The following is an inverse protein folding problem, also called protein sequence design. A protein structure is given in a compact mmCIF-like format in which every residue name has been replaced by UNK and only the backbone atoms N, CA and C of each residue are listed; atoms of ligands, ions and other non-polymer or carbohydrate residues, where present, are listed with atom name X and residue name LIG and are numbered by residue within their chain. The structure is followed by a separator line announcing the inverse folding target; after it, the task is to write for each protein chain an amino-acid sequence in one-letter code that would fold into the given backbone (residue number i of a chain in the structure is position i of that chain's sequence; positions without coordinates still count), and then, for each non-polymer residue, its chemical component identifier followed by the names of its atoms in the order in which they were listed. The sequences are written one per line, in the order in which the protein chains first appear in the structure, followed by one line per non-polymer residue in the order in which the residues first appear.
data_IF_424774884274
#
_entry.id   IF_424774884274
#
_cell.length_a   1.000
_cell.length_b   1.000
_cell.length_c   1.000
_cell.angle_alpha   90.00
_cell.angle_beta   90.00
_cell.angle_gamma   90.00
#
_symmetry.space_group_name_H-M   'P 1'
#
loop_
_entity.id
_entity.type
_entity.pdbx_description
1 polymer ?
#
# COMPACT_ATOMS: atom_id res chain seq x y z
N UNK A 1 18.15 72.26 -49.84
CA UNK A 1 16.55 71.51 -49.92
C UNK A 1 16.58 70.06 -50.21
N UNK A 2 16.53 69.05 -48.78
CA UNK A 2 16.61 67.67 -48.79
C UNK A 2 14.58 67.50 -48.51
N UNK A 3 14.16 66.95 -49.88
CA UNK A 3 12.79 66.33 -49.91
C UNK A 3 12.87 64.86 -48.46
N UNK A 4 12.67 64.98 -47.41
CA UNK A 4 12.06 63.53 -47.08
C UNK A 4 10.79 63.30 -47.14
N UNK A 5 10.99 62.20 -48.55
CA UNK A 5 9.53 61.38 -48.41
C UNK A 5 9.22 60.66 -47.43
N UNK A 6 7.71 60.46 -47.41
CA UNK A 6 7.21 59.59 -46.45
C UNK A 6 7.39 57.81 -46.74
N UNK A 7 7.93 57.57 -45.72
CA UNK A 7 8.44 56.14 -45.36
C UNK A 7 6.78 55.24 -45.65
N UNK A 8 6.62 54.40 -46.27
CA UNK A 8 5.39 53.71 -46.37
C UNK A 8 4.73 52.53 -45.30
N UNK A 9 3.38 52.72 -45.03
CA UNK A 9 2.86 52.37 -43.94
C UNK A 9 2.72 50.56 -43.50
N UNK A 10 3.62 50.01 -44.76
CA UNK A 10 3.70 48.41 -44.97
C UNK A 10 5.40 48.53 -43.94
N UNK A 11 6.31 49.47 -44.26
CA UNK A 11 7.87 48.98 -43.38
C UNK A 11 8.25 49.00 -41.92
N UNK A 12 6.40 49.54 -41.44
CA UNK A 12 6.42 49.66 -39.88
C UNK A 12 5.68 48.56 -39.39
N UNK A 13 5.27 47.98 -40.01
CA UNK A 13 4.31 46.60 -39.63
C UNK A 13 5.04 45.67 -39.52
N UNK A 14 5.82 45.50 -40.20
CA UNK A 14 7.02 44.05 -40.38
C UNK A 14 7.66 43.84 -38.97
N UNK A 15 8.34 44.95 -38.21
CA UNK A 15 8.68 44.85 -37.03
C UNK A 15 8.05 44.40 -35.86
N UNK A 16 6.81 44.87 -35.73
CA UNK A 16 5.59 44.49 -35.02
C UNK A 16 4.85 42.77 -35.03
N UNK A 17 5.05 42.85 -36.27
CA UNK A 17 4.46 40.86 -36.22
C UNK A 17 5.68 40.09 -36.13
N UNK A 18 6.97 40.67 -36.17
CA UNK A 18 8.06 39.40 -35.82
C UNK A 18 7.96 39.10 -34.53
N UNK A 19 7.94 40.62 -33.58
CA UNK A 19 8.31 40.57 -32.02
C UNK A 19 6.63 39.98 -31.34
N UNK A 20 5.36 40.18 -32.02
CA UNK A 20 4.61 39.12 -31.36
C UNK A 20 4.58 37.49 -31.76
N UNK A 21 5.19 37.24 -32.91
CA UNK A 21 5.22 35.49 -33.41
C UNK A 21 6.26 35.26 -32.57
N UNK A 22 7.23 35.85 -31.86
CA UNK A 22 8.39 35.73 -30.56
C UNK A 22 7.90 35.45 -29.32
N UNK A 23 6.87 36.02 -29.62
CA UNK A 23 5.79 36.17 -27.55
C UNK A 23 5.19 34.82 -27.73
N UNK A 24 4.90 34.03 -28.68
CA UNK A 24 4.08 32.62 -28.62
C UNK A 24 5.02 31.18 -28.73
N UNK A 25 6.19 31.63 -28.65
CA UNK A 25 7.06 30.48 -28.64
C UNK A 25 7.73 30.12 -27.35
N UNK A 26 7.39 30.68 -25.95
CA UNK A 26 7.51 30.86 -24.98
C UNK A 26 6.83 29.49 -24.27
N UNK A 27 5.46 28.80 -24.86
CA UNK A 27 5.13 27.97 -23.96
C UNK A 27 5.54 26.48 -23.87
N UNK A 28 6.44 26.15 -23.74
CA UNK A 28 7.01 24.76 -23.29
C UNK A 28 6.06 24.38 -22.31
N UNK A 29 5.51 23.46 -23.08
CA UNK A 29 4.24 22.68 -22.28
C UNK A 29 5.12 21.82 -21.59
N UNK A 30 5.29 21.90 -19.35
CA UNK A 30 5.90 21.03 -19.72
C UNK A 30 5.59 19.68 -18.97
N UNK A 31 6.88 19.02 -20.15
CA UNK A 31 6.65 17.71 -20.08
C UNK A 31 5.53 16.93 -19.20
N UNK A 32 5.07 15.56 -20.12
CA UNK A 32 4.15 15.03 -19.06
C UNK A 32 5.21 14.08 -18.40
N UNK A 33 5.47 13.93 -17.27
CA UNK A 33 6.70 12.89 -16.70
C UNK A 33 5.99 11.44 -16.93
N UNK A 34 6.12 10.88 -17.50
CA UNK A 34 5.41 9.15 -17.98
C UNK A 34 4.81 8.43 -16.93
N UNK A 35 3.98 7.61 -16.98
CA UNK A 35 3.11 7.25 -15.73
C UNK A 35 4.01 6.67 -14.92
N UNK A 36 3.99 6.22 -13.90
CA UNK A 36 4.87 5.53 -12.65
C UNK A 36 4.59 4.19 -13.29
N UNK A 37 5.34 2.98 -13.18
CA UNK A 37 5.45 1.95 -13.01
C UNK A 37 4.49 1.19 -12.15
N UNK A 38 3.74 0.57 -12.22
CA UNK A 38 2.70 -0.26 -10.82
C UNK A 38 2.84 -1.60 -10.98
N UNK A 39 3.26 -1.55 -9.53
CA UNK A 39 3.12 -3.00 -8.86
C UNK A 39 2.04 -3.33 -7.95
N UNK A 40 2.43 -4.44 -7.84
CA UNK A 40 1.25 -5.34 -6.67
C UNK A 40 1.90 -6.65 -6.09
N UNK A 41 1.32 -6.62 -4.61
CA UNK A 41 1.78 -8.11 -4.13
C UNK A 41 1.20 -9.51 -3.98
N UNK A 42 1.52 -10.36 -3.68
CA UNK A 42 0.67 -11.71 -3.85
C UNK A 42 0.07 -12.07 -2.16
N UNK A 43 -1.10 -12.66 -2.36
CA UNK A 43 -1.89 -13.24 -1.23
C UNK A 43 -0.87 -14.54 -0.51
N UNK A 44 -1.02 -14.56 0.32
CA UNK A 44 -0.51 -16.19 1.42
C UNK A 44 -1.25 -17.36 0.67
N UNK A 45 -0.69 -18.05 0.52
CA UNK A 45 -1.57 -19.54 -0.45
C UNK A 45 -1.08 -20.30 0.48
N UNK A 46 -0.12 -20.45 1.36
CA UNK A 46 0.18 -21.82 1.99
C UNK A 46 0.45 -21.38 3.57
N UNK A 47 0.02 -22.22 4.49
CA UNK A 47 -0.30 -22.28 5.67
C UNK A 47 0.50 -23.74 6.34
N UNK A 48 0.34 -23.77 7.47
CA UNK A 48 0.88 -24.71 8.76
C UNK A 48 -0.32 -25.51 8.55
N UNK A 49 -0.09 -26.94 8.68
CA UNK A 49 -0.86 -28.02 8.44
C UNK A 49 -1.27 -28.08 10.04
N UNK A 50 -2.79 -28.77 10.23
CA UNK A 50 -3.90 -28.76 11.24
C UNK A 50 -4.34 -27.57 11.41
N UNK A 51 -4.89 -26.08 10.65
CA UNK A 51 -5.23 -24.98 11.19
C UNK A 51 -6.47 -25.38 11.64
N UNK A 52 -7.83 -25.04 12.60
CA UNK A 52 -8.45 -25.31 12.83
C UNK A 52 -9.67 -24.86 11.56
N UNK A 53 -10.51 -25.31 11.43
CA UNK A 53 -11.68 -24.49 10.74
C UNK A 53 -12.97 -23.56 11.39
N UNK A 54 -12.91 -22.69 11.19
CA UNK A 54 -13.76 -21.55 12.05
C UNK A 54 -14.88 -21.46 11.52
N UNK A 55 -15.86 -21.28 12.25
CA UNK A 55 -17.67 -21.12 11.89
C UNK A 55 -17.95 -19.46 12.07
N UNK A 56 -17.44 -18.93 12.51
CA UNK A 56 -17.03 -17.48 12.58
C UNK A 56 -17.29 -16.52 11.52
N UNK A 57 -17.98 -15.65 11.28
CA UNK A 57 -18.03 -14.89 9.87
C UNK A 57 -17.30 -13.98 9.90
N UNK A 58 -16.02 -13.60 9.65
CA UNK A 58 -14.86 -13.05 10.16
C UNK A 58 -14.97 -11.67 8.96
N UNK A 59 -15.11 -10.01 9.37
CA UNK A 59 -14.98 -9.25 8.86
C UNK A 59 -13.71 -8.06 8.66
N UNK A 60 -12.82 -8.05 7.90
CA UNK A 60 -11.35 -7.37 7.96
C UNK A 60 -11.41 -6.23 7.14
N UNK A 61 -11.92 -5.36 8.10
CA UNK A 61 -11.40 -3.66 7.71
C UNK A 61 -10.45 -3.48 7.03
N UNK A 62 -10.30 -2.19 6.85
CA UNK A 62 -9.10 -1.64 5.68
C UNK A 62 -7.89 -1.20 7.21
N UNK A 63 -6.93 -1.78 6.96
CA UNK A 63 -6.04 -1.44 7.66
C UNK A 63 -5.86 -0.07 8.17
N UNK A 64 -5.56 1.03 9.75
CA UNK A 64 -5.17 2.10 9.44
C UNK A 64 -4.14 2.17 9.65
N UNK A 65 -3.46 3.70 8.72
CA UNK A 65 -1.68 3.73 8.91
C UNK A 65 -1.83 5.39 8.99
N UNK A 66 -0.04 6.02 9.15
CA UNK A 66 -0.14 6.79 9.43
C UNK A 66 -0.28 7.49 7.85
N UNK A 67 -0.74 8.59 7.43
CA UNK A 67 -0.66 9.18 6.09
C UNK A 67 0.83 9.42 5.23
N UNK A 68 2.01 9.09 5.59
CA UNK A 68 2.88 8.63 4.99
C UNK A 68 3.16 7.28 3.93
N UNK A 69 1.93 6.78 4.72
CA UNK A 69 2.18 5.04 4.31
C UNK A 69 0.71 4.52 3.86
N UNK A 70 -0.33 5.64 4.20
CA UNK A 70 -1.31 5.56 3.60
C UNK A 70 -1.61 6.05 2.36
N UNK A 71 -0.63 5.64 1.24
CA UNK A 71 -0.78 6.53 -0.42
C UNK A 71 -0.15 4.89 -1.23
N UNK A 72 -0.30 5.70 -2.43
CA UNK A 72 -0.20 4.30 -3.59
C UNK A 72 1.79 4.70 -3.65
N UNK A 73 2.09 5.52 -3.00
CA UNK A 73 4.12 5.45 -2.97
C UNK A 73 4.19 4.61 -2.86
N UNK A 74 5.54 4.26 -3.03
CA UNK A 74 6.24 2.81 -2.55
C UNK A 74 7.59 3.61 -1.55
N UNK A 75 7.03 3.47 -0.15
CA UNK A 75 8.40 4.22 1.09
C UNK A 75 9.57 3.76 0.92
N UNK A 76 10.13 4.94 1.21
CA UNK A 76 11.61 3.74 2.00
C UNK A 76 12.30 4.95 2.95
N UNK A 77 13.07 4.50 3.64
CA UNK A 77 13.82 5.59 5.08
C UNK A 77 15.62 5.03 4.86
N UNK A 78 15.96 5.79 4.89
CA UNK A 78 17.37 6.21 4.98
C UNK A 78 17.48 6.50 6.30
N UNK A 79 16.63 6.87 7.38
CA UNK A 79 17.02 7.58 8.62
C UNK A 79 15.98 7.01 9.32
N UNK A 80 16.05 6.70 11.00
CA UNK A 80 14.97 6.66 11.82
C UNK A 80 13.85 7.68 11.95
N UNK A 81 13.55 8.64 11.87
CA UNK A 81 12.96 10.06 11.72
C UNK A 81 13.01 10.79 9.88
N UNK A 82 13.08 9.76 9.20
CA UNK A 82 12.99 10.48 7.67
C UNK A 82 12.24 9.38 7.00
N UNK A 83 11.24 9.44 6.14
CA UNK A 83 10.69 8.76 5.43
C UNK A 83 10.85 9.57 3.82
N UNK A 84 10.90 8.91 2.80
CA UNK A 84 10.95 9.26 1.28
C UNK A 84 9.84 8.20 0.48
N UNK A 85 10.29 8.50 -0.93
CA UNK A 85 9.72 7.33 -1.44
C UNK A 85 9.92 7.20 -2.55
N UNK A 86 10.11 6.13 -3.55
CA UNK A 86 10.87 5.62 -4.88
C UNK A 86 10.53 6.61 -5.95
N UNK A 87 11.11 7.05 -6.64
CA UNK A 87 10.56 7.66 -7.99
C UNK A 87 10.17 7.11 -8.85
N UNK A 88 9.04 7.21 -10.06
CA UNK A 88 8.48 6.42 -11.07
C UNK A 88 7.96 5.23 -10.76
N UNK A 89 7.61 4.51 -9.75
CA UNK A 89 7.07 3.95 -9.22
C UNK A 89 6.11 4.13 -8.25
N UNK A 90 4.67 3.00 -8.10
CA UNK A 90 3.78 3.09 -7.01
C UNK A 90 3.23 1.69 -7.01
N UNK A 91 2.50 1.44 -6.01
CA UNK A 91 1.64 0.41 -5.42
C UNK A 91 0.35 0.80 -6.33
N UNK A 92 -0.28 -0.33 -6.83
CA UNK A 92 -1.78 -0.48 -7.59
C UNK A 92 -2.69 0.31 -7.29
N UNK A 93 -2.57 0.35 -5.87
CA UNK A 93 -3.99 1.14 -4.83
C UNK A 93 -3.06 1.55 -3.83
N UNK A 94 -3.97 1.92 -2.30
CA UNK A 94 -3.47 2.76 -1.53
C UNK A 94 -2.71 1.38 -0.45
N UNK A 95 -1.94 1.68 0.02
CA UNK A 95 -0.90 0.35 0.60
C UNK A 95 -1.68 -0.73 1.59
N UNK A 96 -2.81 0.48 2.67
CA UNK A 96 -3.46 -0.02 3.32
C UNK A 96 -4.54 -1.01 2.64
N UNK A 97 -5.04 -0.21 1.43
CA UNK A 97 -6.28 -0.71 0.97
C UNK A 97 -5.75 -2.28 -0.12
N UNK A 98 -4.53 -2.08 -0.54
CA UNK A 98 -4.39 -3.24 -0.92
C UNK A 98 -3.43 -4.26 0.04
N UNK A 99 -2.82 -4.59 0.89
CA UNK A 99 -2.77 -5.20 2.36
C UNK A 99 -4.56 -5.47 2.52
N UNK A 100 -5.02 -4.94 2.58
CA UNK A 100 -7.28 -5.59 3.38
C UNK A 100 -6.76 -6.40 2.11
N UNK A 101 -7.10 -6.23 0.78
CA UNK A 101 -7.39 -7.21 -0.20
C UNK A 101 -6.55 -8.35 -0.32
N UNK A 102 -5.56 -8.34 0.07
CA UNK A 102 -3.99 -9.24 0.33
C UNK A 102 -4.54 -10.30 1.35
N UNK A 103 -5.39 -9.89 2.81
CA UNK A 103 -5.78 -10.14 3.76
C UNK A 103 -6.90 -10.84 3.64
N UNK A 104 -8.01 -10.47 2.66
CA UNK A 104 -8.84 -11.41 2.55
C UNK A 104 -8.77 -12.62 2.12
N UNK A 105 -7.99 -12.48 0.65
CA UNK A 105 -7.73 -13.38 -0.33
C UNK A 105 -6.71 -14.36 0.59
N UNK A 106 -6.12 -14.22 1.42
CA UNK A 106 -5.06 -14.92 2.24
C UNK A 106 -5.85 -16.28 3.20
N UNK A 107 -7.32 -15.07 3.58
CA UNK A 107 -8.30 -15.87 4.62
C UNK A 107 -8.62 -16.73 3.18
N UNK A 108 -9.17 -16.50 2.59
CA UNK A 108 -9.62 -17.45 1.39
C UNK A 108 -8.70 -18.63 0.98
N UNK A 109 -7.57 -18.86 0.89
CA UNK A 109 -6.63 -19.19 0.38
C UNK A 109 -5.88 -20.47 1.52
N UNK A 110 -6.36 -19.64 2.96
CA UNK A 110 -6.37 -21.08 4.02
C UNK A 110 -7.67 -21.99 3.85
N UNK A 111 -8.56 -22.01 3.13
CA UNK A 111 -9.57 -22.89 2.97
C UNK A 111 -10.40 -23.09 4.27
N UNK A 112 -9.77 -22.25 5.41
CA UNK A 112 -10.08 -22.64 7.01
C UNK A 112 -11.58 -21.90 7.35
N UNK A 113 -11.54 -20.50 6.40
CA UNK A 113 -12.93 -19.68 7.23
C UNK A 113 -13.79 -20.75 5.95
N UNK A 114 -15.36 -20.48 7.00
CA UNK A 114 -16.62 -20.26 6.32
C UNK A 114 -16.95 -19.23 5.38
N UNK A 115 -17.13 -17.68 5.82
CA UNK A 115 -16.85 -16.48 5.67
C UNK A 115 -15.98 -16.02 5.96
N UNK A 116 -15.47 -14.76 4.92
CA UNK A 116 -14.25 -13.75 5.08
C UNK A 116 -14.75 -12.96 3.69
N UNK A 117 -15.00 -11.28 4.23
CA UNK A 117 -15.11 -10.47 3.46
C UNK A 117 -14.78 -9.16 4.47
N UNK A 118 -14.64 -8.31 3.22
CA UNK A 118 -14.82 -6.50 3.35
C UNK A 118 -16.34 -6.31 4.02
N UNK A 119 -16.36 -4.74 4.80
CA UNK A 119 -17.00 -4.28 4.93
C UNK A 119 -18.02 -3.64 4.18
N UNK A 120 -18.46 -4.46 3.10
CA UNK A 120 -19.22 -4.04 2.57
C UNK A 120 -21.00 -4.17 3.17
N UNK A 121 -21.73 -3.06 3.36
CA UNK A 121 -22.87 -2.99 3.36
C UNK A 121 -23.75 -3.88 3.91
N UNK A 122 -23.95 -4.00 5.74
CA UNK A 122 -25.15 -4.27 6.70
C UNK A 122 -25.18 -6.07 6.59
N UNK A 123 -23.42 -7.12 6.19
CA UNK A 123 -23.19 -8.52 6.48
C UNK A 123 -22.93 -7.95 8.01
N UNK A 124 -23.47 -9.38 8.58
CA UNK A 124 -23.58 -9.76 9.70
C UNK A 124 -22.58 -10.40 9.81
N UNK A 125 -21.83 -9.82 10.57
CA UNK A 125 -19.81 -10.35 11.51
C UNK A 125 -19.97 -11.02 12.92
N UNK A 126 -19.61 -12.37 13.01
CA UNK A 126 -19.06 -12.55 14.38
C UNK A 126 -17.65 -11.87 15.01
N UNK A 127 -16.81 -11.88 14.01
CA UNK A 127 -15.64 -11.34 14.32
C UNK A 127 -15.26 -10.47 13.39
N UNK A 128 -14.66 -8.79 13.76
CA UNK A 128 -14.24 -8.23 13.19
C UNK A 128 -12.72 -8.27 13.45
N UNK A 129 -12.02 -8.18 12.42
CA UNK A 129 -10.34 -8.02 12.03
C UNK A 129 -10.21 -6.86 12.08
N UNK A 130 -9.32 -5.88 13.17
CA UNK A 130 -9.37 -4.81 13.31
C UNK A 130 -8.01 -4.42 12.94
N UNK A 131 -6.86 -3.79 11.88
CA UNK A 131 -5.43 -3.82 12.06
C UNK A 131 -5.22 -2.44 11.84
N UNK A 132 -3.72 -2.01 12.17
CA UNK A 132 -3.10 -0.92 11.49
C UNK A 132 -1.67 -1.57 11.43
N UNK A 133 -1.46 -0.84 10.08
CA UNK A 133 -0.44 -0.90 9.10
C UNK A 133 0.56 0.10 9.25
N UNK A 134 1.57 -0.65 10.22
CA UNK A 134 2.58 0.47 11.20
C UNK A 134 4.27 0.71 10.37
N UNK A 135 4.85 -0.69 9.82
CA UNK A 135 5.67 -0.41 9.45
C UNK A 135 5.17 -1.08 7.69
N UNK A 136 5.70 -0.28 6.35
CA UNK A 136 5.44 -0.59 5.11
C UNK A 136 6.42 0.08 4.61
N UNK A 137 7.89 -0.33 4.70
CA UNK A 137 8.48 0.61 3.82
C UNK A 137 10.21 -0.23 4.09
N UNK A 138 11.02 0.22 2.97
CA UNK A 138 12.51 -0.37 2.75
C UNK A 138 13.58 0.57 3.27
N UNK A 139 14.11 0.08 4.24
CA UNK A 139 14.92 0.46 5.41
C UNK A 139 16.43 0.18 4.71
N UNK A 140 17.11 1.43 4.59
CA UNK A 140 18.83 1.17 3.72
C UNK A 140 19.42 2.06 5.12
N UNK A 141 20.23 1.22 5.16
CA UNK A 141 22.30 1.34 6.46
C UNK A 141 22.72 2.52 5.66
N UNK A 142 22.10 3.86 6.62
CA UNK A 142 23.10 4.83 6.19
C UNK A 142 24.65 4.77 6.51
N UNK A 143 24.98 3.68 7.02
CA UNK A 143 27.13 3.06 7.28
C UNK A 143 26.98 2.47 6.05
N UNK A 144 26.21 1.95 4.87
CA UNK A 144 26.95 1.31 4.03
C UNK A 144 26.62 1.90 2.66
N UNK A 145 27.02 2.25 2.16
CA UNK A 145 26.78 2.42 0.34
C UNK A 145 26.17 1.52 -0.25
N UNK A 146 25.72 2.05 -1.42
CA UNK A 146 25.12 0.69 -2.20
C UNK A 146 25.03 -0.17 -1.83
N UNK A 147 24.04 -0.94 -0.36
CA UNK A 147 23.36 -1.93 0.26
C UNK A 147 22.33 -2.25 -0.19
N UNK A 148 21.73 -3.05 -0.42
CA UNK A 148 20.17 -3.47 -0.83
C UNK A 148 19.45 -3.24 0.29
N UNK A 149 18.27 -2.86 0.43
CA UNK A 149 17.84 -2.15 1.41
C UNK A 149 16.89 -3.59 2.38
N UNK A 150 16.69 -3.46 3.31
CA UNK A 150 16.30 -4.05 4.03
C UNK A 150 14.56 -3.83 4.10
N UNK A 151 13.43 -4.36 3.71
CA UNK A 151 12.25 -4.69 4.20
C UNK A 151 11.42 -4.38 5.19
N UNK A 152 10.48 -3.85 5.44
CA UNK A 152 9.97 -3.79 6.87
C UNK A 152 8.66 -3.59 6.98
N UNK A 153 8.07 -4.35 7.18
CA UNK A 153 6.70 -4.82 7.18
C UNK A 153 6.19 -5.32 8.93
N UNK A 154 5.55 -4.24 9.24
CA UNK A 154 4.69 -4.58 10.64
C UNK A 154 3.03 -4.01 10.65
N UNK A 155 2.32 -5.34 11.40
CA UNK A 155 1.01 -4.91 11.38
C UNK A 155 1.01 -5.40 12.80
N UNK A 156 0.07 -4.63 13.47
CA UNK A 156 -1.22 -4.83 14.94
C UNK A 156 -2.03 -5.45 14.46
N UNK A 157 -2.71 -5.87 14.75
CA UNK A 157 -3.52 -6.87 14.65
C UNK A 157 -5.01 -7.12 15.96
N UNK A 158 -6.01 -6.69 16.20
CA UNK A 158 -7.27 -6.73 17.20
C UNK A 158 -8.32 -7.62 16.51
N UNK A 159 -9.28 -8.87 17.23
CA UNK A 159 -10.18 -9.38 16.92
C UNK A 159 -11.02 -8.90 17.67
N UNK A 160 -12.48 -8.31 17.72
CA UNK A 160 -13.18 -8.00 18.03
C UNK A 160 -14.37 -8.57 17.98
N UNK A 161 -14.82 -9.24 19.10
CA UNK A 161 -16.15 -10.09 18.70
C UNK A 161 -17.41 -9.15 18.94
N UNK A 162 -18.05 -9.71 18.01
CA UNK A 162 -19.60 -8.51 17.99
C UNK A 162 -20.90 -9.66 18.08
N UNK A 163 -22.02 -9.08 18.91
CA UNK A 163 -22.15 -7.69 18.77
C UNK A 163 -21.96 -6.63 19.99
N UNK A 164 -20.85 -7.46 21.44
CA UNK A 164 -20.72 -6.53 22.29
C UNK A 164 -19.36 -5.71 21.77
N UNK A 165 -18.08 -5.94 20.39
CA UNK A 165 -17.48 -5.05 20.52
C UNK A 165 -16.21 -5.24 21.42
N UNK A 166 -16.64 -6.19 22.11
CA UNK A 166 -15.20 -6.48 22.74
C UNK A 166 -13.91 -6.90 22.04
N UNK A 167 -12.82 -6.38 22.47
CA UNK A 167 -11.07 -7.06 21.95
C UNK A 167 -10.87 -8.26 22.38
N UNK A 168 -11.33 -9.25 21.85
CA UNK A 168 -10.94 -10.54 22.38
C UNK A 168 -9.57 -10.85 22.45
N UNK A 169 -8.80 -10.36 21.50
CA UNK A 169 -7.07 -10.87 21.29
C UNK A 169 -6.69 -9.54 20.21
N UNK A 170 -5.20 -9.32 20.60
CA UNK A 170 -4.85 -8.38 20.34
C UNK A 170 -3.11 -8.87 19.49
N UNK A 171 -2.49 -8.79 18.22
CA UNK A 171 -1.34 -9.21 18.26
C UNK A 171 -0.45 -8.56 17.27
N UNK A 172 1.15 -8.27 17.61
CA UNK A 172 1.92 -7.47 16.16
C UNK A 172 2.07 -8.37 15.69
N UNK A 173 2.53 -8.24 14.32
CA UNK A 173 3.24 -9.11 13.08
C UNK A 173 4.24 -8.14 12.68
N UNK A 174 5.49 -8.70 12.70
CA UNK A 174 6.34 -7.75 11.94
C UNK A 174 7.12 -9.06 11.51
N UNK A 175 8.18 -8.59 9.94
CA UNK A 175 9.39 -9.14 9.07
C UNK A 175 9.80 -7.93 8.73
N UNK A 176 11.21 -8.44 8.95
CA UNK A 176 12.29 -7.64 7.89
C UNK A 176 12.65 -8.91 6.76
N UNK A 177 12.74 -8.56 5.60
CA UNK A 177 13.68 -9.30 4.49
C UNK A 177 14.40 -8.56 4.03
N UNK A 178 15.67 -8.82 3.83
CA UNK A 178 16.66 -8.30 2.92
C UNK A 178 16.42 -8.03 1.00
N UNK A 179 16.50 -7.35 0.71
CA UNK A 179 16.58 -7.17 -1.16
C UNK A 179 18.10 -7.71 -1.66
N UNK A 180 17.74 -8.67 -2.57
CA UNK A 180 18.89 -9.45 -2.96
C UNK A 180 20.08 -8.76 -3.29
N UNK A 181 19.09 -7.56 -4.43
CA UNK A 181 20.08 -6.53 -4.99
C UNK A 181 19.29 -5.35 -5.07
N UNK A 182 20.21 -4.40 -5.48
CA UNK A 182 19.63 -3.05 -5.46
C UNK A 182 18.70 -2.76 -6.67
N UNK A 183 18.48 -3.54 -7.57
CA UNK A 183 17.25 -3.70 -8.96
C UNK A 183 15.77 -4.06 -7.88
N UNK A 184 14.85 -2.67 -8.85
CA UNK A 184 13.95 -2.43 -7.93
C UNK A 184 12.71 -4.00 -7.73
N UNK A 185 13.51 -4.67 -8.92
CA UNK A 185 12.30 -6.42 -8.58
C UNK A 185 12.93 -6.88 -7.65
N UNK A 186 13.92 -6.73 -7.04
CA UNK A 186 14.54 -7.28 -5.89
C UNK A 186 14.03 -7.24 -4.69
N UNK A 187 13.55 -5.75 -4.56
CA UNK A 187 13.26 -4.88 -3.83
C UNK A 187 11.47 -5.47 -3.27
N UNK A 188 10.96 -5.46 -4.69
CA UNK A 188 9.82 -5.86 -4.94
C UNK A 188 9.52 -7.54 -4.36
N UNK A 189 10.06 -8.16 -4.79
CA UNK A 189 10.36 -9.38 -4.28
C UNK A 189 10.21 -9.31 -2.60
N UNK A 190 11.52 -8.74 -1.67
CA UNK A 190 11.59 -9.15 -0.34
C UNK A 190 10.23 -8.00 0.56
N UNK A 191 9.46 -7.36 -0.59
CA UNK A 191 8.34 -6.83 0.21
C UNK A 191 6.93 -8.10 0.05
N UNK A 192 6.94 -8.99 -1.13
CA UNK A 192 6.25 -9.51 -1.25
C UNK A 192 6.46 -11.07 -0.25
N UNK A 193 8.05 -11.12 -0.10
CA UNK A 193 7.91 -12.21 0.99
C UNK A 193 7.77 -11.61 2.12
N UNK A 194 8.28 -10.34 2.81
CA UNK A 194 7.96 -9.59 4.08
C UNK A 194 6.38 -9.55 4.44
N UNK A 195 5.87 -9.20 3.87
CA UNK A 195 4.23 -9.37 3.81
C UNK A 195 3.62 -10.51 3.96
N UNK A 196 4.05 -11.64 3.03
CA UNK A 196 3.95 -12.94 2.73
C UNK A 196 3.87 -13.83 4.12
N UNK A 197 5.33 -13.37 5.11
CA UNK A 197 5.09 -13.93 6.32
C UNK A 197 4.55 -13.42 7.56
N UNK A 198 3.96 -12.19 7.35
CA UNK A 198 3.50 -11.20 8.22
C UNK A 198 1.74 -12.13 8.23
N UNK A 199 1.63 -11.72 6.76
CA UNK A 199 0.26 -12.20 6.62
C UNK A 199 -0.29 -14.22 6.76
N UNK A 200 0.92 -15.10 6.79
CA UNK A 200 0.53 -15.94 7.01
C UNK A 200 0.55 -16.20 8.59
N UNK A 201 1.02 -15.54 9.51
CA UNK A 201 1.37 -15.71 10.92
C UNK A 201 -0.19 -14.97 11.73
N UNK A 202 -0.25 -13.98 10.51
CA UNK A 202 -1.85 -13.20 11.37
C UNK A 202 -2.97 -14.05 11.38
N UNK A 203 -3.18 -14.55 9.88
CA UNK A 203 -4.19 -15.97 9.35
C UNK A 203 -4.18 -16.72 10.55
N UNK A 204 -3.17 -17.61 10.42
CA UNK A 204 -2.72 -18.56 11.49
C UNK A 204 -3.26 -18.66 13.00
N UNK A 205 -2.72 -17.29 13.57
CA UNK A 205 -3.06 -16.96 14.76
C UNK A 205 -4.74 -16.46 14.81
N UNK A 206 -4.92 -15.71 13.70
CA UNK A 206 -6.99 -15.16 13.65
C UNK A 206 -7.98 -16.50 13.41
N UNK A 207 -7.21 -17.68 13.04
CA UNK A 207 -7.82 -18.82 13.09
C UNK A 207 -7.94 -19.44 14.18
N UNK A 208 -6.36 -19.57 15.01
CA UNK A 208 -6.82 -20.27 16.30
C UNK A 208 -7.49 -19.30 17.08
N UNK A 209 -7.16 -18.04 17.58
CA UNK A 209 -8.29 -16.94 18.25
C UNK A 209 -9.59 -17.37 18.25
N UNK A 210 -10.05 -17.30 16.88
CA UNK A 210 -11.63 -17.33 16.38
C UNK A 210 -12.06 -18.93 16.87
N UNK A 211 -10.92 -19.71 16.38
CA UNK A 211 -11.78 -20.69 17.30
C UNK A 211 -11.53 -21.42 18.33
N UNK A 212 -11.33 -20.48 19.58
CA UNK A 212 -11.28 -20.81 20.77
C UNK A 212 -12.37 -19.77 21.10
N UNK A 213 -12.27 -18.54 20.51
CA UNK A 213 -14.06 -17.91 20.73
C UNK A 213 -15.26 -18.78 20.43
N UNK A 214 -14.93 -19.38 19.43
CA UNK A 214 -16.41 -20.29 19.04
C UNK A 214 -16.85 -21.64 20.06
N UNK A 215 -15.47 -22.20 20.79
CA UNK A 215 -15.57 -23.12 21.64
C UNK A 215 -16.16 -22.57 22.90
N UNK A 216 -15.72 -21.33 23.46
CA UNK A 216 -16.16 -20.89 24.76
C UNK A 216 -17.84 -20.20 24.16
N UNK A 217 -18.32 -19.59 23.57
CA UNK A 217 -19.69 -19.08 23.20
C UNK A 217 -20.16 -20.08 22.31
N UNK A 218 -20.61 -21.50 22.45
CA UNK A 218 -21.23 -22.78 22.09
C UNK A 218 -22.94 -22.35 21.77
N UNK A 219 -23.75 -21.44 22.40
CA UNK A 219 -24.72 -20.42 21.96
C UNK A 219 -24.96 -19.63 21.62
N UNK A 220 -24.27 -18.87 20.16
CA UNK A 220 -24.43 -17.86 19.50
C UNK A 220 -25.34 -18.50 18.37
N UNK A 221 -25.26 -19.45 18.00
CA UNK A 221 -25.95 -20.52 16.67
C UNK A 221 -27.65 -21.27 16.74
N UNK A 222 -28.16 -20.95 17.81
CA UNK A 222 -29.85 -21.30 18.22
C UNK A 222 -30.43 -19.93 17.97
#
# INVERSE_FOLDING_TARGET
MRQSGPIPLFARLLPACCIALGLLAGCSLPGFAPPPKLYTLTPKNTFSEGLPVVRSQILIEPPVAAAGIDTGRIALSRAPTSLDYYADVSWTDRAPAMVQTLMVESFENSGKVISVGRDTIGLRSDIILKSELREFQAEYDPAVENAPPRIHVRINAKLVAMPRRSIEASKTFESFEPARGLGFEDIIAAYDEALGKVLRRLVEWSLAETARLDRESPRRNS
#
